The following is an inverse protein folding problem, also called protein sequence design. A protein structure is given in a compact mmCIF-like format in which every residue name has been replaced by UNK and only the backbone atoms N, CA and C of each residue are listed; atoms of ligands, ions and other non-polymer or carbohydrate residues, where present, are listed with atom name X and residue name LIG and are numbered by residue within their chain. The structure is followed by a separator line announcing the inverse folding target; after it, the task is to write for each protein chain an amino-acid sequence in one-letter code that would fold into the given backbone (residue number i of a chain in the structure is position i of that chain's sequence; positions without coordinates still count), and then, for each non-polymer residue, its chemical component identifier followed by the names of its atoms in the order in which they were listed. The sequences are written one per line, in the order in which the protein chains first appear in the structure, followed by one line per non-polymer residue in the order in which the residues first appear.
data_IF_934006657900
#
_entry.id   IF_934006657900
#
_cell.length_a   1.000
_cell.length_b   1.000
_cell.length_c   1.000
_cell.angle_alpha   90.00
_cell.angle_beta   90.00
_cell.angle_gamma   90.00
#
_symmetry.space_group_name_H-M   'P 1'
#
loop_
_entity.id
_entity.type
_entity.pdbx_description
1 polymer ?
#
# COMPACT_ATOMS: atom_id res chain seq x y z
N UNK A 1 -2.50 -35.80 -11.68
CA UNK A 1 -3.64 -34.79 -11.52
C UNK A 1 -3.62 -34.27 -10.02
N UNK A 2 -3.55 -32.96 -10.00
CA UNK A 2 -3.57 -32.65 -8.42
C UNK A 2 -5.01 -32.18 -7.41
N UNK A 3 -5.38 -33.23 -6.82
CA UNK A 3 -6.37 -33.49 -5.88
C UNK A 3 -6.77 -32.56 -6.01
N UNK A 4 -7.85 -31.58 -5.78
CA UNK A 4 -7.84 -30.23 -5.20
C UNK A 4 -8.66 -30.38 -3.75
N UNK A 5 -8.17 -29.93 -3.25
CA UNK A 5 -8.90 -30.17 -1.34
C UNK A 5 -9.55 -28.77 -1.08
N UNK A 6 -10.66 -29.32 -0.12
CA UNK A 6 -11.39 -28.23 -0.17
C UNK A 6 -10.66 -27.26 1.37
N UNK A 7 -11.19 -26.06 0.90
CA UNK A 7 -10.89 -24.76 2.06
C UNK A 7 -11.33 -25.46 3.33
N UNK A 8 -10.41 -25.49 4.44
CA UNK A 8 -10.42 -25.65 5.68
C UNK A 8 -10.64 -24.56 6.34
N UNK A 9 -11.55 -24.24 7.46
CA UNK A 9 -11.97 -23.08 8.79
C UNK A 9 -11.43 -23.69 9.79
N UNK A 10 -10.68 -22.76 10.60
CA UNK A 10 -10.23 -23.17 11.99
C UNK A 10 -10.31 -21.57 12.59
N UNK A 11 -11.44 -22.05 13.94
CA UNK A 11 -11.34 -20.91 14.61
C UNK A 11 -9.98 -20.40 15.30
N UNK A 12 -9.60 -19.13 15.24
CA UNK A 12 -8.67 -18.59 16.07
C UNK A 12 -8.62 -18.15 17.11
N UNK A 13 -9.44 -17.24 17.38
CA UNK A 13 -10.51 -16.37 18.10
C UNK A 13 -11.78 -16.08 18.20
N UNK A 14 -12.33 -15.70 18.93
CA UNK A 14 -13.85 -15.16 18.99
C UNK A 14 -14.38 -14.31 18.04
N UNK A 15 -13.03 -13.04 16.91
CA UNK A 15 -14.11 -12.20 16.17
C UNK A 15 -13.08 -13.27 14.40
N UNK A 16 -12.12 -14.19 15.13
CA UNK A 16 -11.25 -14.18 13.90
C UNK A 16 -11.39 -15.81 13.73
N UNK A 17 -11.59 -16.36 12.00
CA UNK A 17 -11.42 -17.57 11.46
C UNK A 17 -9.90 -17.66 10.54
N UNK A 18 -9.54 -18.62 10.25
CA UNK A 18 -8.34 -18.73 9.56
C UNK A 18 -9.05 -19.78 8.44
N UNK A 19 -8.93 -19.29 7.37
CA UNK A 19 -9.58 -20.25 6.03
C UNK A 19 -7.61 -20.72 5.61
N UNK A 20 -7.52 -22.14 5.25
CA UNK A 20 -6.65 -22.65 5.29
C UNK A 20 -6.75 -22.75 3.29
N UNK A 21 -5.95 -22.56 2.39
CA UNK A 21 -5.79 -22.82 0.88
C UNK A 21 -4.49 -23.31 0.73
N UNK A 22 -4.90 -23.80 -0.03
CA UNK A 22 -4.19 -24.81 -0.19
C UNK A 22 -3.46 -24.46 -2.34
N UNK A 23 -1.95 -24.69 -2.32
CA UNK A 23 -1.19 -24.49 -3.79
C UNK A 23 -0.01 -25.28 -3.65
N UNK A 24 -0.33 -26.16 -4.31
CA UNK A 24 0.81 -27.37 -4.20
C UNK A 24 1.09 -28.29 -3.09
N UNK A 25 1.93 -28.07 -2.37
CA UNK A 25 2.39 -28.72 -1.45
C UNK A 25 2.40 -27.52 0.28
N UNK A 26 2.11 -26.24 -0.25
CA UNK A 26 1.75 -25.01 0.58
C UNK A 26 0.36 -25.19 1.28
N UNK A 27 0.38 -24.92 2.76
CA UNK A 27 -0.89 -24.04 2.90
C UNK A 27 -0.66 -22.69 3.45
N UNK A 28 -1.86 -22.04 2.96
CA UNK A 28 -1.38 -20.70 3.15
C UNK A 28 -2.70 -19.98 4.44
N UNK A 29 -2.53 -19.63 5.36
CA UNK A 29 -3.48 -18.97 6.40
C UNK A 29 -3.89 -18.21 6.51
N UNK A 30 -5.23 -17.83 5.77
CA UNK A 30 -6.07 -16.03 5.14
C UNK A 30 -6.90 -15.79 6.49
N UNK A 31 -6.59 -14.59 6.95
CA UNK A 31 -7.56 -14.84 7.94
C UNK A 31 -9.02 -13.73 7.86
N UNK A 32 -9.86 -14.35 8.60
CA UNK A 32 -11.13 -13.40 8.08
C UNK A 32 -11.79 -13.29 9.37
N UNK A 33 -13.23 -12.25 9.09
CA UNK A 33 -13.87 -11.82 10.34
C UNK A 33 -14.88 -13.17 10.72
N UNK A 34 -15.24 -13.06 11.50
CA UNK A 34 -15.80 -14.47 12.58
C UNK A 34 -17.41 -14.31 11.70
N UNK A 35 -18.21 -13.01 11.20
CA UNK A 35 -19.13 -12.76 11.11
C UNK A 35 -19.06 -12.81 9.36
N UNK A 36 -18.17 -12.69 8.58
CA UNK A 36 -17.69 -13.03 6.68
C UNK A 36 -17.55 -15.04 6.96
N UNK A 37 -17.90 -15.47 8.00
CA UNK A 37 -17.53 -17.30 7.87
C UNK A 37 -18.66 -17.80 6.95
N UNK A 38 -19.81 -17.62 7.30
CA UNK A 38 -20.71 -17.76 6.51
C UNK A 38 -20.73 -17.65 5.12
N UNK A 39 -20.48 -16.19 4.59
CA UNK A 39 -20.51 -16.46 3.53
C UNK A 39 -19.04 -16.90 2.99
N UNK A 40 -18.29 -16.53 3.51
CA UNK A 40 -16.48 -16.94 2.91
C UNK A 40 -17.06 -18.50 2.54
N UNK A 41 -17.47 -19.49 3.36
CA UNK A 41 -17.20 -20.78 2.88
C UNK A 41 -18.58 -21.15 1.87
N UNK A 42 -19.55 -20.03 1.71
CA UNK A 42 -20.36 -20.41 0.66
C UNK A 42 -19.73 -20.85 -0.89
N UNK A 43 -18.47 -20.48 -0.80
CA UNK A 43 -17.49 -20.65 -2.27
C UNK A 43 -16.20 -21.38 -1.98
N UNK A 44 -15.55 -21.84 -2.90
CA UNK A 44 -14.29 -22.26 -3.07
C UNK A 44 -13.43 -21.17 -3.71
N UNK A 45 -12.08 -21.36 -2.65
CA UNK A 45 -10.97 -20.44 -2.31
C UNK A 45 -9.86 -21.11 -2.94
N UNK A 46 -9.36 -20.33 -3.82
CA UNK A 46 -8.00 -20.62 -4.41
C UNK A 46 -7.13 -19.46 -4.17
N UNK A 47 -5.81 -19.77 -4.29
CA UNK A 47 -5.01 -18.31 -4.68
C UNK A 47 -4.70 -18.09 -6.02
N UNK A 48 -4.31 -17.17 -5.76
CA UNK A 48 -3.75 -16.19 -7.06
C UNK A 48 -2.58 -15.33 -7.26
N UNK A 49 -1.24 -15.82 -7.23
CA UNK A 49 0.08 -15.08 -7.67
C UNK A 49 0.17 -14.14 -8.12
N UNK A 50 0.65 -12.75 -7.63
CA UNK A 50 0.90 -11.64 -8.81
C UNK A 50 2.48 -10.98 -8.10
N UNK A 51 3.27 -11.37 -8.69
CA UNK A 51 4.49 -10.76 -8.43
C UNK A 51 5.45 -11.32 -7.16
N UNK A 52 5.17 -10.59 -6.12
CA UNK A 52 5.70 -11.02 -4.46
C UNK A 52 4.75 -11.34 -3.62
N UNK A 53 3.41 -11.09 -4.08
CA UNK A 53 2.04 -11.15 -3.08
C UNK A 53 1.12 -12.15 -3.92
N UNK A 54 0.54 -13.35 -2.31
CA UNK A 54 -0.59 -13.86 -2.76
C UNK A 54 -1.62 -13.41 -2.73
N UNK A 55 -2.96 -13.62 -3.41
CA UNK A 55 -4.09 -13.34 -3.28
C UNK A 55 -4.96 -14.64 -3.38
N UNK A 56 -6.18 -14.28 -2.88
CA UNK A 56 -7.05 -15.43 -2.46
C UNK A 56 -8.33 -14.80 -3.69
N UNK A 57 -8.47 -15.94 -4.32
CA UNK A 57 -9.44 -16.14 -5.21
C UNK A 57 -10.45 -16.77 -5.49
N UNK A 58 -11.56 -16.33 -6.22
CA UNK A 58 -12.78 -17.50 -6.71
C UNK A 58 -13.16 -17.09 -8.18
N UNK A 59 -13.80 -18.05 -8.81
CA UNK A 59 -14.46 -17.73 -10.25
C UNK A 59 -12.93 -18.48 -11.03
N UNK A 60 -13.32 -18.13 -12.29
CA UNK A 60 -12.77 -18.83 -13.33
C UNK A 60 -12.17 -17.45 -14.39
N UNK A 61 -10.64 -17.67 -14.52
CA UNK A 61 -9.93 -16.49 -15.02
C UNK A 61 -9.88 -16.15 -16.64
N UNK A 62 -10.25 -17.38 -17.39
CA UNK A 62 -11.09 -17.85 -18.42
C UNK A 62 -11.82 -16.96 -19.16
N UNK A 63 -13.41 -16.87 -18.01
CA UNK A 63 -14.29 -16.49 -18.41
C UNK A 63 -14.48 -15.11 -17.86
N UNK A 64 -13.55 -13.92 -17.24
CA UNK A 64 -13.61 -13.27 -16.25
C UNK A 64 -14.19 -12.93 -15.29
N UNK A 65 -14.57 -14.22 -14.45
CA UNK A 65 -15.42 -13.99 -13.53
C UNK A 65 -14.59 -14.30 -12.23
N UNK A 66 -13.54 -13.72 -12.20
CA UNK A 66 -12.48 -13.86 -10.82
C UNK A 66 -12.12 -12.56 -9.91
N UNK A 67 -12.97 -13.41 -8.90
CA UNK A 67 -13.61 -12.44 -7.69
C UNK A 67 -12.16 -12.55 -6.52
N UNK A 68 -11.86 -11.41 -6.29
CA UNK A 68 -10.66 -11.29 -5.36
C UNK A 68 -11.48 -11.71 -3.71
N UNK A 69 -10.91 -12.09 -2.90
CA UNK A 69 -11.83 -12.22 -1.73
C UNK A 69 -11.70 -11.19 -0.95
N UNK A 70 -10.98 -9.75 -0.69
CA UNK A 70 -10.90 -8.72 -0.25
C UNK A 70 -12.15 -7.97 -0.50
N UNK A 71 -12.51 -8.03 -2.38
CA UNK A 71 -13.30 -7.27 -2.77
C UNK A 71 -15.49 -8.26 -2.33
N UNK A 72 -15.07 -9.17 -1.96
CA UNK A 72 -16.26 -10.09 -1.88
C UNK A 72 -16.47 -9.79 -0.64
N UNK A 73 -15.47 -9.75 0.63
CA UNK A 73 -15.97 -9.01 1.66
C UNK A 73 -16.37 -7.92 2.13
N UNK A 74 -16.17 -6.35 1.52
CA UNK A 74 -16.09 -5.77 1.27
C UNK A 74 -17.39 -5.09 0.51
N UNK A 75 -17.88 -6.31 -0.21
CA UNK A 75 -19.42 -6.09 -1.04
C UNK A 75 -18.61 -5.01 -2.14
N UNK A 76 -17.77 -5.07 -2.74
CA UNK A 76 -16.95 -4.07 -3.47
C UNK A 76 -17.29 -4.31 -5.06
N UNK A 77 -17.83 -3.46 -5.51
CA UNK A 77 -18.31 -3.40 -7.41
C UNK A 77 -17.22 -2.40 -7.92
N UNK A 78 -16.64 -3.01 -8.45
CA UNK A 78 -15.69 -2.04 -9.59
C UNK A 78 -16.17 -0.70 -9.77
N UNK A 79 -15.06 0.39 -9.13
CA UNK A 79 -15.49 1.71 -8.84
C UNK A 79 -13.98 2.51 -9.73
N UNK A 80 -14.29 3.09 -11.17
CA UNK A 80 -13.24 3.77 -11.49
C UNK A 80 -12.28 4.72 -10.71
N UNK A 81 -10.63 4.00 -10.27
CA UNK A 81 -10.12 4.88 -9.87
C UNK A 81 -10.15 4.26 -8.31
N UNK A 82 -10.79 3.51 -7.79
CA UNK A 82 -11.04 2.85 -6.70
C UNK A 82 -10.38 1.62 -5.97
N UNK A 83 -9.91 0.82 -5.56
CA UNK A 83 -9.75 -0.49 -5.08
C UNK A 83 -9.62 -0.89 -3.66
N UNK A 84 -9.54 -2.34 -3.08
CA UNK A 84 -9.52 -2.29 -2.21
C UNK A 84 -8.53 -2.77 -1.73
N UNK A 85 -7.61 -2.17 -0.47
CA UNK A 85 -5.95 -2.13 0.13
C UNK A 85 -6.16 -2.66 1.32
N UNK A 86 -5.09 -3.33 1.61
CA UNK A 86 -4.78 -4.22 3.13
C UNK A 86 -3.97 -3.23 3.29
N UNK A 87 -4.40 -2.48 4.51
CA UNK A 87 -3.46 -2.04 5.34
C UNK A 87 -2.38 -2.21 5.96
N UNK A 88 -2.24 -3.36 6.87
CA UNK A 88 -1.00 -3.89 6.52
C UNK A 88 -0.15 -4.52 5.69
N UNK A 89 -0.44 -4.11 4.65
CA UNK A 89 0.08 -4.70 3.56
C UNK A 89 0.27 -6.23 3.18
N UNK A 90 -0.91 -6.60 3.79
CA UNK A 90 -0.82 -8.47 4.40
C UNK A 90 -2.20 -8.92 3.22
N UNK A 91 -1.84 -9.43 2.05
CA UNK A 91 -2.59 -9.77 1.20
C UNK A 91 -3.82 -10.92 1.98
N UNK A 92 -3.24 -11.75 2.56
CA UNK A 92 -3.95 -12.67 3.95
C UNK A 92 -4.54 -12.64 4.54
N UNK A 93 -4.72 -10.90 4.82
CA UNK A 93 -5.33 -10.63 6.40
C UNK A 93 -6.28 -9.89 5.49
N UNK A 94 -7.66 -10.69 5.29
CA UNK A 94 -8.69 -10.04 4.86
C UNK A 94 -9.90 -9.76 6.02
N UNK A 95 -9.84 -9.50 7.53
CA UNK A 95 -10.72 -9.03 8.09
C UNK A 95 -10.78 -7.42 7.72
N UNK A 96 -11.71 -6.70 8.12
CA UNK A 96 -12.56 -5.65 7.75
C UNK A 96 -11.75 -4.56 8.46
N UNK A 97 -11.31 -4.72 9.50
CA UNK A 97 -10.88 -3.60 10.06
C UNK A 97 -9.12 -3.51 9.15
N UNK A 98 -8.97 -4.73 8.73
CA UNK A 98 -7.40 -4.01 7.86
C UNK A 98 -8.08 -3.91 6.62
N UNK A 99 -9.10 -4.08 5.90
CA UNK A 99 -9.60 -3.48 4.23
C UNK A 99 -10.11 -1.88 4.50
N UNK A 100 -9.54 -1.40 3.25
CA UNK A 100 -10.35 -0.16 3.15
C UNK A 100 -10.32 0.46 1.45
N UNK A 101 -11.13 0.53 1.20
CA UNK A 101 -11.72 1.02 -0.27
C UNK A 101 -10.47 2.44 -0.41
N UNK A 102 -9.63 2.41 -1.13
CA UNK A 102 -8.93 3.78 -1.11
C UNK A 102 -8.92 4.09 -3.28
N UNK A 103 -8.64 5.23 -3.27
CA UNK A 103 -8.12 5.70 -4.68
C UNK A 103 -7.21 4.59 -5.40
N UNK A 104 -6.70 5.04 -6.45
CA UNK A 104 -5.62 3.86 -7.29
C UNK A 104 -4.40 4.97 -6.77
N UNK A 105 -4.72 6.39 -6.75
CA UNK A 105 -3.28 7.13 -6.31
C UNK A 105 -3.04 6.96 -4.57
N UNK A 106 -3.95 7.09 -3.58
CA UNK A 106 -3.47 6.11 -1.93
C UNK A 106 -2.93 4.74 -2.47
N UNK A 107 -3.17 4.08 -2.92
CA UNK A 107 -2.65 2.96 -3.03
C UNK A 107 -1.62 2.62 -3.78
N UNK A 108 -1.33 3.75 -4.63
CA UNK A 108 -0.05 3.60 -4.74
C UNK A 108 1.12 3.71 -3.88
N UNK A 109 0.33 4.88 -3.31
CA UNK A 109 1.55 5.53 -2.48
C UNK A 109 1.56 4.62 -0.84
N UNK A 110 0.60 3.52 -0.82
CA UNK A 110 0.46 1.99 0.32
C UNK A 110 1.65 1.11 -0.29
N UNK A 111 2.01 1.40 -1.54
CA UNK A 111 3.48 0.38 -1.52
C UNK A 111 4.61 0.16 -1.32
N UNK A 112 4.65 -0.88 -0.61
CA UNK A 112 6.24 -1.05 -0.09
C UNK A 112 7.59 -0.29 -0.88
N UNK A 113 8.27 0.48 0.07
CA UNK A 113 9.27 1.03 -0.58
C UNK A 113 9.98 0.28 -1.22
N UNK A 114 10.59 0.33 -2.60
CA UNK A 114 11.58 -0.19 -3.71
C UNK A 114 12.57 -0.52 -2.88
N UNK A 115 13.26 -1.69 -3.00
CA UNK A 115 14.24 -2.64 -2.51
C UNK A 115 15.71 -2.06 -3.03
N UNK A 116 15.89 -1.45 -3.55
CA UNK A 116 17.04 -0.17 -3.89
C UNK A 116 16.98 1.07 -3.35
N UNK A 117 16.05 1.18 -2.58
CA UNK A 117 15.65 2.71 -1.73
C UNK A 117 16.09 2.24 -0.41
N UNK A 118 17.65 2.65 0.21
CA UNK A 118 18.19 2.08 1.16
C UNK A 118 17.46 3.03 2.10
N UNK A 119 17.19 3.98 2.51
CA UNK A 119 16.59 5.24 3.09
C UNK A 119 15.51 4.39 3.88
N UNK A 120 14.25 3.82 3.07
CA UNK A 120 13.47 2.87 3.43
C UNK A 120 12.09 4.16 3.97
N UNK A 121 12.55 5.48 2.91
CA UNK A 121 11.58 6.16 2.77
C UNK A 121 11.11 6.49 1.26
N UNK A 122 9.77 6.18 0.56
CA UNK A 122 9.08 6.61 -0.69
C UNK A 122 9.48 7.88 -0.24
N UNK A 123 10.07 8.02 -1.96
CA UNK A 123 10.19 9.04 -2.95
C UNK A 123 11.54 9.89 -2.32
N UNK A 124 12.45 9.62 -1.31
CA UNK A 124 13.26 9.97 -0.59
C UNK A 124 14.88 9.33 -0.69
N UNK A 125 15.93 9.47 -1.85
CA UNK A 125 16.72 8.70 -2.06
C UNK A 125 18.09 9.46 -1.29
N UNK A 126 18.85 8.84 -1.32
CA UNK A 126 20.41 8.96 -1.48
C UNK A 126 21.40 9.18 -3.28
N UNK A 127 21.70 10.29 -2.91
CA UNK A 127 22.60 10.69 -4.12
C UNK A 127 23.44 9.81 -4.50
N UNK A 128 24.99 9.53 -4.90
CA UNK A 128 26.14 8.85 -5.12
C UNK A 128 27.11 9.89 -4.10
N UNK A 129 26.53 10.87 -4.42
CA UNK A 129 27.67 12.53 -3.87
C UNK A 129 27.64 12.23 -2.43
N UNK A 130 26.83 12.61 -1.45
CA UNK A 130 26.60 12.59 -0.01
C UNK A 130 25.29 13.97 -0.30
N UNK A 131 24.42 14.24 -0.90
CA UNK A 131 23.34 14.86 -0.74
C UNK A 131 22.07 13.85 -0.93
N UNK A 132 20.74 14.37 -0.64
CA UNK A 132 19.56 13.45 -0.63
C UNK A 132 18.43 13.76 -1.60
N UNK A 133 17.59 13.82 -2.48
CA UNK A 133 16.64 13.86 -3.65
C UNK A 133 14.86 13.57 -3.21
N UNK A 134 14.62 14.52 -3.55
CA UNK A 134 12.80 13.90 -3.37
C UNK A 134 12.43 13.95 -4.51
N UNK A 135 11.41 12.82 -4.94
CA UNK A 135 10.66 12.65 -6.20
C UNK A 135 9.09 11.59 -6.12
N UNK A 136 9.11 13.09 -6.43
CA UNK A 136 7.67 13.23 -6.42
C UNK A 136 6.78 12.85 -7.57
N UNK A 137 5.47 12.54 -7.61
CA UNK A 137 4.82 12.08 -8.58
C UNK A 137 3.28 12.41 -8.34
N UNK A 138 2.68 13.14 -8.70
CA UNK A 138 1.05 13.95 -8.26
C UNK A 138 0.41 14.04 -9.72
N UNK A 139 -0.85 13.64 -10.08
CA UNK A 139 -1.31 13.99 -11.10
C UNK A 139 -1.01 14.09 -12.38
N UNK A 140 0.09 12.83 -12.74
CA UNK A 140 1.38 12.91 -13.85
C UNK A 140 1.64 13.94 -13.83
N UNK A 141 2.28 14.83 -13.02
CA UNK A 141 3.31 15.64 -13.06
C UNK A 141 4.33 15.18 -12.15
N UNK A 142 5.52 15.54 -12.41
CA UNK A 142 7.06 14.90 -11.78
C UNK A 142 7.53 16.01 -10.89
N UNK A 143 7.77 16.28 -10.18
CA UNK A 143 8.76 16.98 -9.08
C UNK A 143 9.73 16.10 -8.44
N UNK A 144 10.76 17.60 -9.12
CA UNK A 144 12.35 16.71 -8.29
C UNK A 144 12.89 17.62 -7.57
N UNK A 145 13.22 17.31 -6.60
CA UNK A 145 14.04 18.42 -5.74
C UNK A 145 15.30 17.45 -5.09
N UNK A 146 16.30 17.99 -6.22
CA UNK A 146 17.73 17.30 -5.87
C UNK A 146 18.10 18.28 -5.02
N UNK A 147 19.10 17.63 -4.05
CA UNK A 147 20.93 18.33 -3.39
C UNK A 147 20.11 18.92 -1.99
N UNK A 148 19.43 18.37 -1.42
CA UNK A 148 19.05 18.19 0.33
C UNK A 148 19.76 18.12 0.56
N UNK A 149 21.27 18.52 2.09
CA UNK A 149 22.24 18.45 2.90
C UNK A 149 22.10 17.30 3.23
N UNK A 150 20.90 17.25 4.49
CA UNK A 150 20.63 16.49 5.39
C UNK A 150 19.36 15.58 5.09
N UNK A 151 19.21 14.15 5.17
CA UNK A 151 17.85 13.73 5.53
C UNK A 151 16.80 14.35 6.18
N UNK A 152 16.88 15.28 7.16
CA UNK A 152 15.73 15.93 7.87
C UNK A 152 15.26 16.84 6.62
N UNK A 153 15.99 17.54 5.72
CA UNK A 153 15.64 18.55 4.85
C UNK A 153 14.73 17.75 3.91
N UNK A 154 15.29 16.58 3.90
CA UNK A 154 14.64 15.87 2.22
C UNK A 154 13.15 15.15 2.52
N UNK A 155 13.46 14.42 4.21
CA UNK A 155 12.22 14.38 4.54
C UNK A 155 11.04 15.02 4.82
N UNK A 156 11.41 16.83 5.35
CA UNK A 156 10.31 17.46 5.38
C UNK A 156 10.25 17.88 4.11
N UNK A 157 11.07 17.94 3.09
CA UNK A 157 10.30 18.48 1.50
C UNK A 157 9.20 17.81 1.50
N UNK A 158 9.88 16.46 1.22
CA UNK A 158 8.77 15.15 1.05
C UNK A 158 7.46 15.42 1.79
N UNK A 159 7.35 16.06 2.83
CA UNK A 159 6.51 15.64 3.79
C UNK A 159 5.50 17.29 3.20
N UNK A 160 6.27 18.50 3.40
CA UNK A 160 5.46 19.43 2.71
C UNK A 160 4.57 19.26 0.75
N UNK A 161 5.83 18.47 0.15
CA UNK A 161 5.11 18.28 -1.05
C UNK A 161 3.66 17.47 -1.01
N UNK A 162 3.33 16.40 -0.02
CA UNK A 162 2.42 15.91 0.42
C UNK A 162 1.07 16.70 0.66
N UNK A 163 1.61 17.54 1.86
CA UNK A 163 0.27 18.75 2.15
C UNK A 163 -0.20 19.25 1.68
N UNK A 164 0.32 19.87 0.34
CA UNK A 164 0.49 21.06 -0.60
C UNK A 164 -0.39 19.91 -0.97
N UNK A 165 -0.51 18.89 -1.70
CA UNK A 165 -1.65 18.08 -2.23
C UNK A 165 -2.92 16.89 -1.26
N UNK A 166 -2.64 18.05 -0.36
CA UNK A 166 -3.51 17.07 0.38
C UNK A 166 -3.80 15.56 0.95
N UNK A 167 -2.13 15.26 0.79
CA UNK A 167 -1.89 13.97 0.81
C UNK A 167 -1.06 14.08 2.30
N UNK A 168 -1.17 12.69 3.17
CA UNK A 168 -0.74 12.74 4.34
C UNK A 168 0.28 11.24 4.60
N UNK A 169 0.90 10.58 3.34
CA UNK A 169 1.30 9.39 3.14
C UNK A 169 2.65 9.40 4.40
N UNK A 170 3.32 10.28 3.99
CA UNK A 170 4.52 10.04 5.02
C UNK A 170 4.30 9.97 6.45
N UNK A 171 2.90 10.83 7.35
CA UNK A 171 2.78 10.70 8.15
C UNK A 171 2.12 9.25 9.04
N UNK A 172 2.12 8.12 8.19
CA UNK A 172 1.62 6.85 8.59
C UNK A 172 3.18 6.07 8.00
N UNK A 173 4.73 6.57 7.98
CA UNK A 173 5.68 5.99 8.02
C UNK A 173 6.33 6.12 9.53
N UNK A 174 6.25 5.24 10.45
CA UNK A 174 7.31 5.69 11.53
C UNK A 174 8.72 5.78 12.01
N UNK A 175 9.50 5.75 10.55
CA UNK A 175 10.60 5.66 9.93
C UNK A 175 11.07 7.13 9.59
N UNK A 176 10.36 7.83 8.58
CA UNK A 176 10.06 9.05 8.60
C UNK A 176 9.63 10.23 9.63
N UNK A 177 8.80 9.78 10.66
CA UNK A 177 8.65 10.66 11.98
C UNK A 177 9.91 11.01 12.82
N UNK A 178 11.04 9.92 12.32
CA UNK A 178 12.09 9.90 13.23
C UNK A 178 13.00 11.26 12.65
N UNK A 179 12.72 11.99 11.46
CA UNK A 179 13.68 12.81 11.08
C UNK A 179 12.82 13.80 10.91
N UNK A 180 11.57 14.24 11.29
CA UNK A 180 10.77 15.45 11.31
C UNK A 180 11.26 16.16 12.64
N UNK A 181 12.39 16.55 12.49
CA UNK A 181 13.02 17.18 13.37
C UNK A 181 13.45 18.86 13.51
N UNK A 182 13.26 19.04 12.32
CA UNK A 182 13.30 20.68 11.72
C UNK A 182 12.65 21.75 12.65
N UNK A 183 13.51 22.96 13.03
CA UNK A 183 12.83 24.17 13.74
C UNK A 183 12.23 24.76 12.53
N UNK A 184 10.83 25.54 13.08
CA UNK A 184 10.28 26.38 11.86
C UNK A 184 11.33 27.65 11.13
N UNK A 185 12.29 27.89 11.54
CA UNK A 185 13.30 28.64 10.87
C UNK A 185 13.73 27.50 9.46
N UNK A 186 14.01 26.16 10.07
CA UNK A 186 14.97 25.85 8.95
C UNK A 186 14.03 25.01 7.98
N UNK A 187 12.64 24.75 8.63
CA UNK A 187 11.53 24.41 7.16
C UNK A 187 11.45 25.64 6.30
N UNK A 188 11.69 26.71 6.37
CA UNK A 188 11.09 28.46 5.51
C UNK A 188 11.56 28.07 4.35
N UNK A 189 13.21 28.07 4.03
CA UNK A 189 13.71 28.11 3.08
C UNK A 189 13.31 26.52 2.00
N UNK A 190 12.75 25.89 2.65
CA UNK A 190 12.47 24.40 2.25
C UNK A 190 11.34 24.62 1.31
N UNK A 191 10.34 25.23 2.55
CA UNK A 191 8.92 25.47 1.67
C UNK A 191 8.77 26.79 0.55
N UNK A 192 9.78 27.75 0.63
CA UNK A 192 10.06 28.67 -0.34
C UNK A 192 10.60 27.58 -2.03
N UNK A 193 11.20 26.62 -1.88
CA UNK A 193 11.68 25.94 -2.82
C UNK A 193 10.55 25.30 -3.34
N UNK A 194 9.97 24.34 -2.49
CA UNK A 194 9.10 23.32 -3.00
C UNK A 194 7.58 24.46 -3.42
N UNK A 195 7.67 25.57 -3.00
CA UNK A 195 6.37 26.41 -3.75
C UNK A 195 6.73 26.92 -4.88
N UNK A 196 8.09 27.70 -5.48
CA UNK A 196 8.45 28.11 -6.06
C UNK A 196 8.23 26.62 -7.68
N UNK A 197 8.91 25.47 -7.18
CA UNK A 197 9.20 24.23 -7.86
C UNK A 197 7.71 23.83 -8.34
N UNK A 198 6.80 23.79 -7.32
CA UNK A 198 5.65 23.47 -7.96
C UNK A 198 5.02 24.76 -9.00
N UNK A 199 5.23 25.98 -8.63
CA UNK A 199 4.52 26.79 -9.71
C UNK A 199 4.92 26.60 -11.01
N UNK A 200 6.39 26.36 -10.91
CA UNK A 200 6.84 25.84 -12.26
C UNK A 200 6.26 25.07 -13.42
N UNK A 201 6.79 23.96 -12.59
CA UNK A 201 5.23 22.67 -13.13
C UNK A 201 4.00 22.52 -13.18
N UNK A 202 3.16 23.62 -13.39
CA UNK A 202 2.55 23.86 -13.59
C UNK A 202 1.76 25.46 -14.78
N UNK A 203 2.90 25.61 -15.08
CA UNK A 203 2.63 26.89 -16.08
C UNK A 203 3.05 25.96 -17.63
#
# INVERSE_FOLDING_TARGET
MYKKEDNIFEKFDDNTYIMKVQYKDMWYDVYIDSDDLEKVQSKHWRTSHKKQKVYIVTGQAKVKTLTYLHNYIMNYTYITGYEVDHQDGNSLNNRKSNLKIVSRQENIFNTQVRIDNKIGIRGVCKNPWTSYKVDFSHNKVRYYFPNWKTIEEAVYCRKFVEEYFGLTMLNRNPLAQQYLTLTEEQQAPIKEIVLKSIAKATV
#
